data_IF_274911499003
#
_entry.id   IF_274911499003
#
_cell.length_a   1.000
_cell.length_b   1.000
_cell.length_c   1.000
_cell.angle_alpha   90.00
_cell.angle_beta   90.00
_cell.angle_gamma   90.00
#
_symmetry.space_group_name_H-M   'P 1'
#
loop_
_entity.id
_entity.type
_entity.pdbx_description
1 polymer ?
#
# COMPACT_ATOMS: atom_id res chain seq x y z
N UNK A 1 -8.30 -14.03 4.99
CA UNK A 1 -9.58 -13.75 5.12
C UNK A 1 -10.12 -11.44 5.13
N UNK A 2 -9.83 -10.87 5.88
CA UNK A 2 -9.43 -9.67 6.24
C UNK A 2 -9.01 -8.62 5.48
N UNK A 3 -8.04 -9.04 4.79
CA UNK A 3 -7.34 -8.24 4.09
C UNK A 3 -7.79 -8.19 2.41
N UNK A 4 -8.53 -8.83 1.94
CA UNK A 4 -9.29 -9.08 1.16
C UNK A 4 -10.92 -8.43 0.57
N UNK A 5 -11.15 -7.91 2.34
CA UNK A 5 -12.14 -7.06 1.89
C UNK A 5 -11.95 -5.28 1.73
N UNK A 6 -10.32 -5.38 1.46
CA UNK A 6 -9.39 -4.19 1.44
C UNK A 6 -9.99 -3.83 -0.34
N UNK A 7 -9.96 -4.92 -1.01
CA UNK A 7 -9.98 -5.20 -2.81
C UNK A 7 -11.14 -3.81 -3.39
N UNK A 8 -10.75 -3.02 -4.15
CA UNK A 8 -12.09 -2.10 -4.44
C UNK A 8 -11.78 -0.72 -3.55
N UNK A 9 -11.01 -0.52 -2.43
CA UNK A 9 -11.43 0.15 -1.38
C UNK A 9 -9.90 0.80 -0.80
N UNK A 10 -8.92 0.38 -1.50
CA UNK A 10 -7.55 0.33 -1.26
C UNK A 10 -7.18 2.16 -1.11
N UNK A 11 -7.42 2.83 -2.14
CA UNK A 11 -7.12 4.21 -2.20
C UNK A 11 -7.59 5.54 -1.16
N UNK A 12 -9.48 4.56 -1.10
CA UNK A 12 -10.07 4.99 -0.07
C UNK A 12 -9.41 4.98 1.18
N UNK A 13 -8.96 3.72 1.46
CA UNK A 13 -8.59 3.59 2.86
C UNK A 13 -7.23 4.85 2.63
N UNK A 14 -6.36 4.21 2.02
CA UNK A 14 -5.07 5.14 2.18
C UNK A 14 -5.10 6.92 2.26
N UNK A 15 -6.22 7.41 1.65
CA UNK A 15 -6.31 9.26 1.87
C UNK A 15 -7.46 9.27 3.77
N UNK A 16 -7.51 8.08 3.60
CA UNK A 16 -8.33 8.38 5.40
C UNK A 16 -7.68 8.25 6.04
N UNK A 17 -8.14 9.02 7.38
CA UNK A 17 -7.14 9.32 8.59
C UNK A 17 -6.28 8.37 9.90
N UNK A 18 -7.77 7.57 9.18
CA UNK A 18 -7.17 5.99 10.13
C UNK A 18 -7.10 4.96 9.70
N UNK A 19 -7.86 4.69 7.95
CA UNK A 19 -7.19 3.34 7.21
C UNK A 19 -6.33 3.55 6.62
N UNK A 20 -5.62 4.81 6.36
CA UNK A 20 -4.08 4.71 6.13
C UNK A 20 -3.37 3.55 7.21
N UNK A 21 -3.35 3.68 8.70
CA UNK A 21 -2.97 2.67 9.20
C UNK A 21 -3.44 1.25 9.37
N UNK A 22 -4.86 1.22 8.58
CA UNK A 22 -4.84 -0.48 8.32
C UNK A 22 -3.96 -1.01 7.34
N UNK A 23 -3.88 0.00 5.84
CA UNK A 23 -3.22 -0.59 4.84
C UNK A 23 -1.31 -0.83 5.27
N UNK A 24 -0.53 0.27 6.26
CA UNK A 24 0.23 0.34 6.69
C UNK A 24 0.80 -0.87 7.42
N UNK A 25 -0.73 -1.50 8.42
CA UNK A 25 -0.48 -2.99 8.95
C UNK A 25 -0.47 -3.79 7.98
N UNK A 26 -1.08 -3.67 7.00
CA UNK A 26 -1.63 -4.98 6.11
C UNK A 26 -0.05 -5.13 5.29
N UNK A 27 0.68 -4.00 5.20
CA UNK A 27 1.98 -3.93 4.40
C UNK A 27 3.43 -4.60 5.37
N UNK A 28 3.27 -4.25 6.74
CA UNK A 28 3.83 -4.68 7.73
C UNK A 28 3.59 -6.52 7.95
N UNK A 29 2.83 -6.88 7.91
CA UNK A 29 2.44 -8.12 8.62
C UNK A 29 2.13 -9.07 7.84
N UNK A 30 1.64 -8.88 6.61
CA UNK A 30 0.97 -9.91 5.62
C UNK A 30 1.82 -10.22 4.88
N UNK A 31 2.22 -11.21 4.25
CA UNK A 31 3.27 -11.75 3.16
C UNK A 31 2.44 -11.11 1.91
N UNK A 32 3.94 -10.55 1.57
CA UNK A 32 3.53 -9.87 -0.36
C UNK A 32 2.67 -10.36 -1.09
N UNK A 33 2.88 -11.76 -0.90
CA UNK A 33 1.96 -12.85 -1.90
C UNK A 33 0.26 -12.19 -1.98
N UNK A 34 -0.11 -12.11 -0.41
CA UNK A 34 -1.50 -11.69 -0.27
C UNK A 34 -2.01 -10.02 -0.48
N UNK A 35 -1.18 -9.05 -0.45
CA UNK A 35 -1.58 -7.82 -0.71
C UNK A 35 -0.91 -7.29 -1.71
N UNK A 36 -0.85 -8.20 -3.19
CA UNK A 36 -0.27 -7.62 -4.53
C UNK A 36 -1.32 -6.92 -5.00
N UNK A 37 -2.54 -6.82 -4.74
CA UNK A 37 -3.60 -5.88 -4.85
C UNK A 37 -3.31 -4.82 -4.38
N UNK A 38 -3.38 -4.43 -3.41
CA UNK A 38 -2.62 -3.21 -2.81
C UNK A 38 -1.53 -2.40 -3.40
N UNK A 39 -0.50 -2.79 -3.86
CA UNK A 39 0.74 -2.93 -4.44
C UNK A 39 0.19 -2.07 -5.84
N UNK A 40 -0.57 -3.04 -6.49
CA UNK A 40 -0.82 -2.69 -7.61
C UNK A 40 -1.71 -1.39 -7.74
N UNK A 41 -2.48 -1.29 -6.83
CA UNK A 41 -3.74 0.07 -6.72
C UNK A 41 -2.63 1.64 -6.65
N UNK A 42 -1.58 0.89 -6.15
CA UNK A 42 -0.51 2.51 -6.20
C UNK A 42 0.55 2.86 -7.54
N UNK A 43 0.21 1.81 -8.69
CA UNK A 43 0.99 2.23 -10.04
C UNK A 43 0.57 3.56 -10.20
N UNK A 44 0.96 4.12 -11.02
CA UNK A 44 0.42 5.65 -11.59
C UNK A 44 0.29 6.82 -10.69
N UNK A 45 0.37 6.10 -9.41
CA UNK A 45 -0.12 7.25 -7.86
C UNK A 45 1.13 7.10 -7.33
N UNK A 46 1.84 7.00 -7.39
CA UNK A 46 3.66 7.02 -6.55
C UNK A 46 3.82 8.12 -6.18
N UNK A 47 4.02 9.20 -7.67
CA UNK A 47 4.57 10.27 -6.56
C UNK A 47 3.16 11.14 -5.96
N UNK A 48 2.13 11.03 -6.52
CA UNK A 48 0.51 11.67 -5.51
C UNK A 48 0.55 11.15 -4.63
N UNK A 49 0.80 10.02 -4.09
CA UNK A 49 0.83 9.70 -2.67
C UNK A 49 1.96 9.70 -1.90
N UNK A 50 3.09 9.66 -2.47
CA UNK A 50 4.24 10.31 -1.71
C UNK A 50 4.36 11.38 -1.35
N UNK A 51 3.60 12.44 -1.95
CA UNK A 51 3.76 13.60 -1.63
C UNK A 51 2.05 13.96 -0.50
N UNK A 52 1.62 13.05 -0.32
CA UNK A 52 -0.09 13.07 0.23
C UNK A 52 0.52 12.49 2.11
N UNK A 53 -0.23 13.31 3.03
CA UNK A 53 -0.09 13.71 3.92
C UNK A 53 0.02 11.84 5.02
N UNK A 54 -0.78 11.27 4.43
CA UNK A 54 -1.27 9.80 5.14
C UNK A 54 -0.38 9.11 4.20
N UNK A 55 -0.56 9.05 2.49
CA UNK A 55 0.07 8.27 1.65
C UNK A 55 1.40 8.10 1.56
N UNK A 56 2.31 8.70 2.01
CA UNK A 56 3.69 9.00 2.27
C UNK A 56 4.16 7.84 3.22
N UNK A 57 3.22 7.68 3.95
CA UNK A 57 3.84 6.23 4.97
C UNK A 57 3.50 5.43 4.17
N UNK A 58 2.13 5.33 3.85
CA UNK A 58 1.96 3.98 3.01
C UNK A 58 3.41 3.52 2.07
N UNK A 59 3.53 4.65 1.04
CA UNK A 59 4.60 4.15 0.32
C UNK A 59 5.80 3.98 1.54
N UNK A 60 6.36 4.08 2.01
CA UNK A 60 7.48 4.01 2.66
C UNK A 60 7.37 2.73 3.20
N UNK A 61 6.05 2.44 4.02
CA UNK A 61 5.81 1.12 4.57
C UNK A 61 6.30 -0.12 3.53
N UNK A 62 5.64 0.12 2.05
CA UNK A 62 5.94 -0.68 0.67
C UNK A 62 7.47 -0.58 0.33
N UNK A 63 8.52 0.08 0.64
CA UNK A 63 9.74 0.10 -0.01
C UNK A 63 10.74 -0.65 1.69
N UNK A 64 9.95 -0.38 2.63
CA UNK A 64 10.29 -0.81 3.63
C UNK A 64 10.63 -2.76 3.59
N UNK A 65 9.26 -2.73 3.79
CA UNK A 65 8.69 -4.61 3.97
C UNK A 65 8.57 -5.34 2.43
N UNK A 66 8.29 -4.75 1.41
CA UNK A 66 8.07 -5.50 0.28
C UNK A 66 9.50 -5.71 -0.54
N UNK A 67 9.91 -6.96 -0.96
CA UNK A 67 11.51 -7.14 -1.52
C UNK A 67 11.01 -7.68 -2.68
N UNK A 68 9.68 -8.50 -3.20
CA UNK A 68 9.97 -8.54 -4.52
C UNK A 68 10.31 -7.90 -5.76
N UNK A 69 11.39 -8.07 -6.65
CA UNK A 69 11.63 -7.22 -7.21
C UNK A 69 10.48 -6.25 -8.49
N UNK A 70 9.39 -7.30 -8.40
CA UNK A 70 8.46 -6.66 -9.60
C UNK A 70 7.75 -5.47 -8.41
N UNK A 71 7.30 -5.45 -7.62
CA UNK A 71 6.37 -4.72 -6.48
C UNK A 71 7.63 -3.49 -6.54
N UNK A 72 8.56 -3.72 -5.99
CA UNK A 72 9.94 -2.42 -6.30
C UNK A 72 10.16 -1.36 -6.90
N UNK A 73 9.99 -2.25 -8.65
CA UNK A 73 9.65 -1.51 -10.07
C UNK A 73 8.28 -0.72 -9.99
N UNK A 74 7.65 -1.18 -9.56
CA UNK A 74 6.54 -0.75 -9.14
C UNK A 74 6.32 0.59 -8.60
N UNK A 75 6.80 0.54 -7.56
CA UNK A 75 7.10 1.75 -6.52
C UNK A 75 8.29 2.63 -6.66
N UNK A 76 9.03 2.42 -7.45
CA UNK A 76 10.18 3.26 -7.84
C UNK A 76 10.21 4.24 -8.70
#
# INVERSE_FOLDING_TARGET
KMVKELDGHVMRCVRDQNGNHVVQKCIECVPEENIEFIISTFFGQVVTLSTHPYGCRVIQRVLEHCHDPDTQSKVM
#
